data_IF_495457308747
#
_entry.id   IF_495457308747
#
_cell.length_a   1.000
_cell.length_b   1.000
_cell.length_c   1.000
_cell.angle_alpha   90.00
_cell.angle_beta   90.00
_cell.angle_gamma   90.00
#
_symmetry.space_group_name_H-M   'P 1'
#
loop_
_entity.id
_entity.type
_entity.pdbx_description
1 polymer ?
#
# COMPACT_ATOMS: atom_id res chain seq x y z
N UNK A 1 19.20 6.81 -13.88
CA UNK A 1 18.82 8.42 -13.05
C UNK A 1 17.03 8.41 -13.52
N UNK A 2 15.90 8.94 -12.78
CA UNK A 2 14.80 9.07 -13.12
C UNK A 2 14.75 10.79 -13.62
N UNK A 3 13.71 10.66 -14.65
CA UNK A 3 14.02 11.79 -15.71
C UNK A 3 13.05 12.64 -15.06
N UNK A 4 13.30 14.02 -14.81
CA UNK A 4 12.13 15.22 -14.29
C UNK A 4 10.67 14.76 -14.48
N UNK A 5 10.30 14.42 -15.58
CA UNK A 5 9.03 13.94 -16.08
C UNK A 5 8.48 13.14 -15.29
N UNK A 6 9.09 11.86 -15.26
CA UNK A 6 8.48 10.56 -14.38
C UNK A 6 8.65 11.10 -13.13
N UNK A 7 9.81 11.78 -12.47
CA UNK A 7 9.36 12.32 -11.22
C UNK A 7 8.04 13.10 -10.60
N UNK A 8 7.78 14.19 -12.19
CA UNK A 8 6.38 14.76 -12.14
C UNK A 8 5.15 13.95 -11.59
N UNK A 9 5.47 13.06 -12.71
CA UNK A 9 4.01 12.23 -12.63
C UNK A 9 4.03 11.17 -11.22
N UNK A 10 4.89 10.42 -10.89
CA UNK A 10 5.14 10.20 -9.67
C UNK A 10 4.56 11.30 -8.44
N UNK A 11 4.95 12.55 -8.34
CA UNK A 11 4.26 12.64 -7.33
C UNK A 11 2.85 13.14 -7.58
N UNK A 12 2.37 13.19 -8.74
CA UNK A 12 0.95 13.42 -9.38
C UNK A 12 0.06 12.57 -9.06
N UNK A 13 0.68 11.26 -9.15
CA UNK A 13 0.12 9.70 -8.46
C UNK A 13 -0.15 9.87 -7.31
N UNK A 14 0.80 10.32 -6.22
CA UNK A 14 0.50 10.18 -4.42
C UNK A 14 -0.20 11.29 -4.44
N UNK A 15 -0.27 12.45 -4.63
CA UNK A 15 -1.12 13.60 -4.73
C UNK A 15 -2.36 13.51 -5.03
N UNK A 16 -2.90 12.36 -6.39
CA UNK A 16 -4.13 12.24 -6.42
C UNK A 16 -4.27 11.40 -5.44
N UNK A 17 -4.08 10.31 -5.10
CA UNK A 17 -4.30 8.93 -4.06
C UNK A 17 -4.45 9.77 -2.54
N UNK A 18 -3.47 11.05 -2.07
CA UNK A 18 -3.90 11.65 -0.98
C UNK A 18 -5.25 12.22 -0.67
N UNK A 19 -5.33 13.01 -1.99
CA UNK A 19 -6.85 13.62 -2.15
C UNK A 19 -7.86 12.85 -2.20
N UNK A 20 -7.71 11.79 -3.26
CA UNK A 20 -8.73 10.73 -3.77
C UNK A 20 -8.55 9.79 -2.95
N UNK A 21 -8.44 9.14 -1.73
CA UNK A 21 -8.42 7.83 -2.08
C UNK A 21 -9.05 6.70 -1.81
N UNK A 22 -8.82 5.88 -2.47
CA UNK A 22 -9.58 4.68 -3.12
C UNK A 22 -10.12 3.32 -1.53
N UNK A 23 -11.09 2.85 -1.97
CA UNK A 23 -11.30 1.78 -1.01
C UNK A 23 -11.38 2.44 0.73
N UNK A 24 -12.17 3.45 0.84
CA UNK A 24 -12.42 4.37 1.90
C UNK A 24 -13.77 3.58 2.47
N UNK A 25 -14.39 2.94 1.76
CA UNK A 25 -15.70 2.49 2.36
C UNK A 25 -15.77 1.29 3.41
N UNK A 26 -16.32 1.77 4.42
CA UNK A 26 -15.93 0.73 5.53
C UNK A 26 -16.99 -0.72 5.39
N UNK A 27 -16.39 -1.26 6.09
CA UNK A 27 -17.01 -2.90 5.86
C UNK A 27 -17.88 -3.48 7.40
N UNK A 28 -18.53 -3.56 7.19
CA UNK A 28 -19.42 -3.76 8.62
C UNK A 28 -19.55 -4.92 9.20
N UNK A 29 -18.85 -6.19 8.72
CA UNK A 29 -18.41 -7.44 9.25
C UNK A 29 -17.34 -7.82 8.75
N UNK A 30 -16.15 -7.28 8.71
CA UNK A 30 -15.35 -7.59 7.90
C UNK A 30 -14.61 -9.08 8.46
N UNK A 31 -13.60 -9.92 7.54
CA UNK A 31 -13.29 -11.21 8.19
C UNK A 31 -11.96 -11.05 8.88
N UNK A 32 -11.12 -10.29 8.79
CA UNK A 32 -10.14 -9.59 9.34
C UNK A 32 -9.67 -8.36 9.13
N UNK A 33 -9.28 -7.11 10.49
CA UNK A 33 -9.21 -5.97 10.56
C UNK A 33 -8.01 -5.77 11.19
N UNK A 34 -7.46 -4.85 11.10
CA UNK A 34 -6.34 -4.17 11.85
C UNK A 34 -6.02 -3.00 11.73
N UNK A 35 -5.60 -2.36 13.07
CA UNK A 35 -5.34 -1.03 12.78
C UNK A 35 -3.90 -0.93 13.45
N UNK A 36 -3.26 0.20 12.75
CA UNK A 36 -1.81 0.23 13.17
C UNK A 36 -1.22 1.62 13.16
N UNK A 37 -0.25 2.19 14.06
CA UNK A 37 -0.15 3.61 13.62
C UNK A 37 1.78 3.58 14.29
N UNK A 38 1.98 4.95 13.24
CA UNK A 38 3.84 5.52 13.77
C UNK A 38 3.68 6.36 14.71
N UNK A 39 4.14 6.05 15.74
CA UNK A 39 3.94 7.32 16.94
C UNK A 39 4.92 8.41 16.63
N UNK A 40 5.93 7.71 15.63
CA UNK A 40 6.82 9.62 15.06
C UNK A 40 6.64 10.51 14.01
N UNK A 41 5.51 9.82 13.65
CA UNK A 41 4.40 10.35 12.24
C UNK A 41 3.27 11.00 12.50
N UNK A 42 2.80 10.13 13.66
CA UNK A 42 1.08 10.93 13.83
C UNK A 42 0.33 9.66 12.83
N UNK A 43 0.95 8.79 12.15
CA UNK A 43 0.30 8.19 11.22
C UNK A 43 -0.89 7.05 11.44
N UNK A 44 -2.13 7.02 11.37
CA UNK A 44 -2.75 6.20 11.77
C UNK A 44 -3.70 5.10 10.17
N UNK A 45 -3.59 3.99 10.51
CA UNK A 45 -4.30 2.97 9.46
C UNK A 45 -4.97 1.85 10.09
N UNK A 46 -6.25 1.58 9.00
CA UNK A 46 -7.24 0.67 9.68
C UNK A 46 -7.09 0.19 8.20
N UNK A 47 -7.06 -1.49 8.11
CA UNK A 47 -7.52 -2.18 7.20
C UNK A 47 -8.39 -3.03 7.43
N UNK A 48 -9.41 -3.08 6.74
CA UNK A 48 -10.11 -4.13 6.88
C UNK A 48 -10.51 -5.38 5.64
N UNK A 49 -10.79 -6.55 5.46
CA UNK A 49 -10.26 -7.51 4.92
C UNK A 49 -11.93 -8.14 4.96
N UNK A 50 -12.58 -8.57 3.51
CA UNK A 50 -13.56 -9.64 3.41
C UNK A 50 -12.92 -10.92 2.25
N UNK A 51 -13.34 -11.47 2.02
CA UNK A 51 -13.08 -12.52 1.64
C UNK A 51 -14.67 -12.85 0.61
N UNK A 52 -14.25 -12.69 -0.86
CA UNK A 52 -15.85 -12.99 -1.55
C UNK A 52 -16.13 -14.73 -1.84
N UNK A 53 -16.98 -15.12 -2.10
CA UNK A 53 -16.86 -16.58 -2.92
C UNK A 53 -15.79 -17.22 -3.39
N UNK A 54 -15.36 -17.03 -3.79
CA UNK A 54 -13.78 -17.22 -4.67
C UNK A 54 -12.17 -16.96 -3.85
N UNK A 55 -12.58 -16.64 -2.45
CA UNK A 55 -11.52 -15.78 -2.18
C UNK A 55 -10.70 -14.82 -2.75
N UNK A 56 -11.04 -14.01 -3.36
CA UNK A 56 -10.90 -12.58 -4.13
C UNK A 56 -10.98 -11.68 -2.33
N UNK A 57 -10.46 -10.96 -2.74
CA UNK A 57 -9.91 -9.79 -1.51
C UNK A 57 -11.26 -8.42 -1.87
N UNK A 58 -11.58 -7.97 -0.74
CA UNK A 58 -12.17 -6.55 -1.08
C UNK A 58 -11.67 -6.17 0.60
N UNK A 59 -10.94 -4.98 -0.27
CA UNK A 59 -10.17 -4.02 1.07
C UNK A 59 -10.98 -2.80 1.35
N UNK A 60 -10.57 -2.80 2.50
CA UNK A 60 -11.23 -1.23 2.86
C UNK A 60 -10.11 -0.95 4.12
N UNK A 61 -9.22 0.81 3.35
CA UNK A 61 -8.05 1.07 3.85
C UNK A 61 -8.50 2.28 4.31
N UNK A 62 -8.67 3.14 5.57
CA UNK A 62 -8.65 4.36 6.05
C UNK A 62 -7.96 4.57 6.89
N UNK A 63 -7.61 6.30 7.23
CA UNK A 63 -6.83 6.52 8.47
C UNK A 63 -6.50 7.47 8.40
N UNK A 64 -5.09 8.17 8.95
CA UNK A 64 -4.89 9.72 8.60
C UNK A 64 -3.50 9.93 8.98
N UNK A 65 -2.68 11.20 8.42
CA UNK A 65 -1.11 11.10 8.81
C UNK A 65 -1.02 12.07 7.45
N UNK A 66 0.38 11.78 7.29
CA UNK A 66 1.15 12.45 5.95
C UNK A 66 0.34 11.93 4.62
N UNK A 67 0.94 12.71 3.67
CA UNK A 67 0.66 12.54 2.03
C UNK A 67 1.20 11.08 2.35
N UNK A 68 2.28 10.71 2.44
CA UNK A 68 2.90 9.59 2.00
C UNK A 68 2.31 8.40 2.42
N UNK A 69 2.18 8.46 4.23
CA UNK A 69 1.40 7.29 4.63
C UNK A 69 -0.34 6.89 4.27
N UNK A 70 -0.91 8.04 3.80
CA UNK A 70 -2.28 7.69 3.21
C UNK A 70 -2.44 7.52 1.94
N UNK A 71 -1.49 7.88 0.66
CA UNK A 71 -1.17 7.70 -0.37
C UNK A 71 -1.04 6.38 -0.90
N UNK A 72 -0.05 5.63 -0.03
CA UNK A 72 0.55 4.34 0.10
C UNK A 72 -0.92 3.47 0.51
N UNK A 73 -1.08 3.67 1.67
CA UNK A 73 -2.46 2.97 2.09
C UNK A 73 -3.42 2.81 0.65
N UNK A 74 -3.88 3.82 -0.16
CA UNK A 74 -4.78 4.09 -0.93
C UNK A 74 -4.15 3.20 -2.43
N UNK A 75 -2.89 3.09 -2.56
CA UNK A 75 -2.02 2.59 -3.68
C UNK A 75 -2.37 1.30 -3.60
N UNK A 76 -1.88 0.45 -2.13
CA UNK A 76 -1.57 -0.84 -1.58
C UNK A 76 -3.51 -0.96 -1.75
N UNK A 77 -4.45 -0.30 -1.72
CA UNK A 77 -6.13 -1.35 -1.72
C UNK A 77 -6.38 -1.44 -3.18
N UNK A 78 -6.01 -0.09 -3.62
CA UNK A 78 -6.56 -0.31 -5.59
C UNK A 78 -5.85 -1.54 -6.00
N UNK A 79 -4.17 -1.70 -5.43
CA UNK A 79 -3.42 -2.76 -5.99
C UNK A 79 -4.42 -4.23 -5.90
N UNK A 80 -4.65 -4.32 -4.24
CA UNK A 80 -4.95 -5.89 -3.98
C UNK A 80 -6.00 -6.01 -3.86
N UNK A 81 -6.92 -4.67 -4.58
CA UNK A 81 -8.59 -5.40 -4.12
C UNK A 81 -9.10 -6.25 -5.40
N UNK A 82 -9.59 -7.03 -4.98
CA UNK A 82 -10.16 -8.23 -5.96
C UNK A 82 -9.30 -9.57 -6.55
N UNK A 83 -7.73 -9.41 -5.71
CA UNK A 83 -7.01 -9.75 -6.04
C UNK A 83 -7.06 -11.43 -4.82
N UNK A 84 -6.68 -12.59 -5.67
CA UNK A 84 -6.85 -13.71 -4.36
C UNK A 84 -5.93 -13.27 -3.38
N UNK A 85 -6.57 -13.92 -2.32
CA UNK A 85 -5.98 -13.75 -1.33
C UNK A 85 -4.56 -14.03 -0.66
N UNK A 86 -4.26 -15.27 -1.61
CA UNK A 86 -3.26 -16.11 -1.86
C UNK A 86 -2.00 -15.54 -1.98
N UNK A 87 -2.67 -14.73 -3.10
CA UNK A 87 -1.51 -13.40 -3.53
C UNK A 87 -1.29 -12.05 -3.16
N UNK A 88 -1.28 -11.87 -1.44
CA UNK A 88 -1.39 -10.92 -0.67
C UNK A 88 0.29 -10.57 -0.60
N UNK A 89 0.47 -11.63 0.15
CA UNK A 89 1.89 -11.60 0.51
C UNK A 89 2.61 -11.80 -0.69
N UNK A 90 2.72 -12.04 -2.02
CA UNK A 90 3.67 -11.96 -2.67
C UNK A 90 3.80 -10.09 -3.06
N UNK A 91 2.27 -9.44 -3.46
CA UNK A 91 2.68 -8.21 -3.55
C UNK A 91 3.67 -7.21 -2.44
N UNK A 92 3.16 -7.64 -1.27
CA UNK A 92 3.88 -6.79 0.18
C UNK A 92 5.56 -7.17 -0.23
N UNK A 93 5.98 -8.44 -0.36
CA UNK A 93 7.15 -8.92 -0.99
C UNK A 93 7.83 -7.91 -2.07
N UNK A 94 7.02 -7.70 -3.18
CA UNK A 94 7.87 -6.99 -4.24
C UNK A 94 7.47 -5.22 -3.64
N UNK A 95 6.39 -5.23 -2.98
CA UNK A 95 6.55 -3.43 -2.28
C UNK A 95 7.69 -3.77 -1.54
N UNK A 96 7.99 -4.02 -0.64
CA UNK A 96 9.09 -4.12 -0.14
C UNK A 96 10.94 -4.35 -0.73
N UNK A 97 10.76 -5.12 -2.17
CA UNK A 97 11.96 -5.14 -3.33
C UNK A 97 12.08 -3.53 -3.51
N UNK A 98 11.10 -2.97 -3.84
CA UNK A 98 11.05 -1.82 -4.29
C UNK A 98 11.32 -0.52 -3.59
N UNK A 99 10.86 -0.63 -2.19
CA UNK A 99 11.59 0.37 -1.24
C UNK A 99 13.08 0.37 -1.25
N UNK A 100 13.76 -1.03 -0.73
CA UNK A 100 14.68 -1.33 -0.63
C UNK A 100 15.88 -1.12 -1.85
N UNK A 101 15.16 -0.88 -3.06
CA UNK A 101 15.93 -0.17 -4.56
C UNK A 101 16.25 -1.28 -4.49
N UNK A 102 15.86 -2.99 -4.49
CA UNK A 102 16.46 -3.74 -5.02
C UNK A 102 16.26 -4.30 -6.66
N UNK A 103 16.88 -4.79 -7.41
CA UNK A 103 16.65 -4.68 -9.18
C UNK A 103 15.49 -5.68 -9.06
N UNK A 104 14.67 -5.10 -10.19
CA UNK A 104 13.31 -5.36 -9.99
C UNK A 104 13.15 -5.68 -11.65
N UNK A 105 12.22 -7.01 -11.89
CA UNK A 105 12.42 -7.20 -13.79
C UNK A 105 11.23 -6.94 -14.62
N UNK A 106 11.07 -6.26 -15.42
CA UNK A 106 10.01 -5.66 -16.15
C UNK A 106 8.99 -6.32 -15.61
N UNK A 107 8.49 -7.37 -15.33
CA UNK A 107 7.39 -8.38 -15.21
C UNK A 107 6.90 -7.59 -13.88
N UNK A 108 7.46 -7.60 -12.81
CA UNK A 108 7.98 -6.98 -11.68
C UNK A 108 7.16 -5.88 -11.48
N UNK A 109 7.82 -4.71 -12.43
CA UNK A 109 7.84 -3.48 -12.32
C UNK A 109 6.33 -3.32 -13.08
N UNK A 110 5.60 -3.77 -14.02
CA UNK A 110 4.65 -3.55 -14.31
C UNK A 110 3.41 -4.35 -13.68
N UNK A 111 3.60 -5.37 -12.73
CA UNK A 111 2.72 -5.95 -11.89
C UNK A 111 2.69 -4.55 -10.73
N UNK A 112 3.73 -3.71 -10.67
CA UNK A 112 3.34 -2.93 -9.33
C UNK A 112 2.70 -1.79 -10.03
N UNK A 113 2.62 -1.23 -11.26
CA UNK A 113 2.09 -0.18 -11.35
C UNK A 113 1.95 0.88 -10.60
N UNK A 114 0.90 1.91 -10.72
CA UNK A 114 1.15 3.20 -9.64
C UNK A 114 2.03 3.12 -8.96
N UNK A 115 1.81 1.51 -7.58
CA UNK A 115 2.77 1.28 -6.77
C UNK A 115 4.06 2.07 -6.88
N UNK A 116 4.47 2.10 -8.08
CA UNK A 116 6.06 2.26 -8.37
C UNK A 116 6.19 3.88 -8.24
N UNK A 117 5.37 4.72 -7.77
CA UNK A 117 5.40 5.99 -7.55
C UNK A 117 6.29 6.16 -6.43
N UNK A 118 5.88 5.13 -5.58
CA UNK A 118 6.21 5.38 -4.26
C UNK A 118 7.74 5.42 -4.06
N UNK A 119 9.05 4.98 -4.86
CA UNK A 119 10.11 5.02 -5.23
C UNK A 119 10.93 5.98 -4.98
N UNK A 120 10.36 6.77 -5.09
CA UNK A 120 11.36 8.21 -4.64
C UNK A 120 11.17 8.54 -3.02
N UNK A 121 10.62 7.50 -2.23
CA UNK A 121 10.63 8.11 -0.81
C UNK A 121 11.64 7.30 -0.45
N UNK A 122 12.73 6.42 -1.64
CA UNK A 122 13.94 5.44 -0.95
C UNK A 122 15.11 6.52 0.03
N UNK A 123 14.66 7.75 -0.88
CA UNK A 123 16.01 8.56 -0.40
C UNK A 123 15.63 9.61 0.99
N UNK A 124 14.69 9.18 1.56
CA UNK A 124 14.19 9.81 2.67
C UNK A 124 13.92 8.84 3.90
N UNK A 125 14.35 8.05 4.98
CA UNK A 125 14.18 7.01 5.38
C UNK A 125 13.19 7.14 6.39
N UNK A 126 12.82 8.26 6.94
CA UNK A 126 11.29 8.78 7.80
C UNK A 126 10.29 8.33 7.04
N UNK A 127 10.52 8.90 5.96
CA UNK A 127 9.60 8.58 4.68
C UNK A 127 9.29 6.98 4.33
N UNK A 128 9.99 5.95 4.51
CA UNK A 128 9.87 5.22 4.31
C UNK A 128 9.13 4.24 5.28
N UNK A 129 9.07 4.51 6.33
CA UNK A 129 8.27 4.00 7.59
C UNK A 129 6.84 4.38 6.93
N UNK A 130 6.84 5.67 6.45
CA UNK A 130 5.07 6.05 6.90
C UNK A 130 4.60 5.12 5.14
N UNK A 131 5.46 4.86 3.85
CA UNK A 131 4.84 4.40 2.98
C UNK A 131 5.28 2.76 3.62
N UNK A 132 5.50 2.51 3.98
CA UNK A 132 5.86 1.11 4.76
C UNK A 132 4.34 0.84 5.94
N UNK A 133 3.79 1.55 6.23
CA UNK A 133 2.30 1.50 7.11
C UNK A 133 1.50 0.48 7.22
N UNK A 134 0.93 0.94 5.64
CA UNK A 134 -0.43 0.01 5.61
C UNK A 134 0.30 -0.96 5.32
N UNK A 135 1.70 -1.79 4.24
CA UNK A 135 1.98 -2.59 3.93
C UNK A 135 1.72 -3.63 4.80
N UNK A 136 2.88 -3.19 6.03
CA UNK A 136 3.54 -3.90 7.45
C UNK A 136 2.15 -3.88 7.93
N UNK A 137 0.72 -3.35 7.93
CA UNK A 137 -0.37 -3.64 8.41
C UNK A 137 -1.03 -4.95 8.03
N UNK A 138 -0.70 -4.89 6.26
CA UNK A 138 -1.70 -6.08 5.88
C UNK A 138 -1.02 -7.28 6.18
N UNK A 139 0.81 -7.48 6.27
CA UNK A 139 1.56 -8.53 6.70
C UNK A 139 1.07 -9.27 7.84
N UNK A 140 0.58 -8.22 8.45
CA UNK A 140 0.44 -8.90 10.25
C UNK A 140 -1.49 -9.52 10.10
N UNK A 141 -1.75 -9.38 9.28
CA UNK A 141 -3.22 -9.79 9.05
C UNK A 141 -2.84 -11.37 8.56
N UNK A 142 -2.02 -11.58 7.05
CA UNK A 142 -1.73 -12.55 6.10
C UNK A 142 -0.70 -13.40 7.24
N UNK A 143 -0.49 -12.88 8.35
CA UNK A 143 0.22 -13.94 9.34
C UNK A 143 -0.24 -14.62 10.21
N UNK A 144 -1.51 -13.26 10.76
CA UNK A 144 -2.42 -14.26 11.86
C UNK A 144 -3.52 -15.28 11.71
N UNK A 145 -3.43 -15.21 9.93
CA UNK A 145 -4.58 -15.87 9.47
C UNK A 145 -3.82 -17.45 8.47
N UNK A 146 -2.89 -17.06 8.37
CA UNK A 146 -2.12 -18.58 7.80
C UNK A 146 -2.30 -19.90 8.45
#
# INVERSE_FOLDING_TARGET
MVSDELNEMYEEIVMDHYHNPRNTELISRPDYEVEKNNPFCGDEIKIQISLDQNQKTIVSVTGRGCAISQASGSLMAEKIDLLPYKELQSNVDLFRKLIRDEILSEEELDSLGDVSALSGVRKFPVRIKCAMLSWVALEEIIKKNN
#
